data_IF_032535502834
#
_entry.id   IF_032535502834
#
_cell.length_a   1.000
_cell.length_b   1.000
_cell.length_c   1.000
_cell.angle_alpha   90.00
_cell.angle_beta   90.00
_cell.angle_gamma   90.00
#
_symmetry.space_group_name_H-M   'P 1'
#
loop_
_entity.id
_entity.type
_entity.pdbx_description
1 polymer ?
#
# COMPACT_ATOMS: atom_id res chain seq x y z
N UNK A 1 11.46 -14.93 22.34
CA UNK A 1 12.51 -14.46 22.81
C UNK A 1 12.44 -13.04 21.87
N UNK A 2 12.18 -13.42 20.14
CA UNK A 2 11.84 -12.38 19.66
C UNK A 2 11.76 -11.24 18.91
N UNK A 3 10.48 -11.02 20.03
CA UNK A 3 9.32 -10.20 20.31
C UNK A 3 10.07 -9.23 21.23
N UNK A 4 10.83 -9.12 21.74
CA UNK A 4 11.33 -8.19 22.59
C UNK A 4 12.83 -6.94 21.54
N UNK A 5 12.70 -7.75 20.18
CA UNK A 5 13.59 -6.32 19.44
C UNK A 5 12.69 -5.87 18.51
N UNK A 6 11.80 -5.89 18.00
CA UNK A 6 11.17 -5.49 17.15
C UNK A 6 9.93 -4.25 18.14
N UNK A 7 9.92 -4.98 19.09
CA UNK A 7 9.25 -3.83 20.46
C UNK A 7 10.72 -2.86 20.52
N UNK A 8 11.42 -3.55 21.00
CA UNK A 8 13.01 -2.43 21.50
C UNK A 8 13.12 -1.58 20.78
N UNK A 9 13.24 -1.63 18.91
CA UNK A 9 13.31 -0.81 17.98
C UNK A 9 12.39 0.28 17.82
N UNK A 10 11.38 -0.52 17.78
CA UNK A 10 10.06 0.90 18.00
C UNK A 10 10.07 1.67 19.36
N UNK A 11 10.25 1.15 20.52
CA UNK A 11 10.64 2.15 21.58
C UNK A 11 11.67 3.12 21.58
N UNK A 12 12.71 2.87 20.72
CA UNK A 12 14.34 3.69 20.36
C UNK A 12 13.22 4.55 19.06
N UNK A 13 12.41 4.57 17.89
CA UNK A 13 11.75 5.21 17.29
C UNK A 13 11.26 6.02 17.68
N UNK A 14 10.35 5.68 18.98
CA UNK A 14 9.53 6.76 19.80
C UNK A 14 10.23 7.42 20.37
N UNK A 15 11.26 6.98 21.56
CA UNK A 15 12.34 8.00 22.06
C UNK A 15 13.29 8.72 21.62
N UNK A 16 13.39 8.54 20.29
CA UNK A 16 14.27 9.54 19.50
C UNK A 16 12.87 10.53 18.84
N UNK A 17 12.24 10.13 18.53
CA UNK A 17 10.88 11.16 17.86
C UNK A 17 10.48 11.87 19.07
N UNK A 18 10.63 11.64 20.23
CA UNK A 18 10.24 12.25 21.41
C UNK A 18 10.98 13.19 21.58
N UNK A 19 12.57 12.77 21.64
CA UNK A 19 13.79 13.50 22.01
C UNK A 19 13.43 14.90 21.00
N UNK A 20 13.25 14.52 19.53
CA UNK A 20 13.12 15.40 18.06
C UNK A 20 12.11 16.52 18.58
N UNK A 21 11.03 16.33 19.01
CA UNK A 21 9.91 16.64 19.21
C UNK A 21 9.91 17.91 20.63
N UNK A 22 11.28 17.45 21.27
CA UNK A 22 11.31 18.24 22.66
C UNK A 22 10.26 18.05 24.09
N UNK A 23 9.50 16.96 23.68
CA UNK A 23 8.36 16.33 24.54
C UNK A 23 8.86 15.62 25.55
N UNK A 24 8.49 15.97 26.80
CA UNK A 24 8.84 15.36 27.74
C UNK A 24 8.30 14.14 28.40
N UNK A 25 7.39 14.04 28.05
CA UNK A 25 5.89 12.61 28.44
C UNK A 25 5.33 12.21 27.14
N UNK A 26 5.26 11.37 26.89
CA UNK A 26 4.69 11.28 25.39
C UNK A 26 3.20 9.98 26.17
N UNK A 27 2.96 9.53 27.30
CA UNK A 27 1.49 9.30 27.72
C UNK A 27 0.38 9.50 26.93
N UNK A 28 -0.03 10.67 25.99
CA UNK A 28 -1.06 11.00 25.33
C UNK A 28 -1.15 10.75 23.70
N UNK A 29 -0.25 9.53 23.45
CA UNK A 29 0.20 9.32 22.55
C UNK A 29 0.37 7.39 22.72
N UNK A 30 -0.54 6.52 22.04
CA UNK A 30 -0.44 5.34 21.40
C UNK A 30 -0.49 5.14 20.16
N UNK A 31 0.75 4.09 19.44
CA UNK A 31 0.39 3.78 18.10
C UNK A 31 0.32 2.00 18.19
N UNK A 32 -0.71 1.68 17.91
CA UNK A 32 -1.01 0.06 17.83
C UNK A 32 -0.92 -0.33 16.80
N UNK A 33 0.03 -1.33 16.43
CA UNK A 33 0.45 -2.00 15.45
C UNK A 33 0.21 -3.27 15.78
N UNK A 34 -1.39 -3.75 16.25
CA UNK A 34 -1.66 -4.63 16.37
C UNK A 34 -1.95 -5.53 15.13
N UNK A 35 -2.77 -4.73 14.00
CA UNK A 35 -2.28 -5.67 12.33
C UNK A 35 -1.63 -6.29 11.59
N UNK A 36 -0.19 -6.19 12.60
CA UNK A 36 0.92 -6.26 12.64
C UNK A 36 1.05 -8.11 12.94
N UNK A 37 0.45 -8.35 13.91
CA UNK A 37 0.79 -9.64 14.35
C UNK A 37 -0.05 -10.84 13.82
N UNK A 38 -0.56 -10.85 13.37
CA UNK A 38 -1.13 -11.95 12.68
C UNK A 38 -0.90 -12.67 11.14
N UNK A 39 0.76 -12.64 10.71
CA UNK A 39 1.38 -12.90 9.81
C UNK A 39 2.92 -13.23 10.01
N UNK A 40 3.43 -14.21 10.97
CA UNK A 40 4.28 -14.86 11.17
C UNK A 40 5.56 -14.64 9.62
N UNK A 41 4.59 -15.29 8.65
CA UNK A 41 5.26 -15.03 7.38
C UNK A 41 5.89 -13.52 6.71
N UNK A 42 5.71 -12.39 7.32
CA UNK A 42 5.58 -11.18 7.15
C UNK A 42 7.06 -11.19 8.07
N UNK A 43 7.15 -11.60 9.01
CA UNK A 43 8.18 -10.98 10.23
C UNK A 43 9.62 -11.73 9.68
N UNK A 44 9.69 -12.86 9.26
CA UNK A 44 10.41 -13.61 8.47
C UNK A 44 11.27 -12.46 7.57
N UNK A 45 10.46 -12.65 6.28
CA UNK A 45 10.09 -11.79 5.03
C UNK A 45 11.13 -10.42 5.10
N UNK A 46 10.58 -9.50 6.77
CA UNK A 46 11.07 -8.50 7.03
C UNK A 46 12.45 -8.52 7.18
N UNK A 47 13.10 -9.34 8.40
CA UNK A 47 13.82 -9.89 9.07
C UNK A 47 14.87 -10.33 7.80
N UNK A 48 14.35 -11.32 6.81
CA UNK A 48 15.74 -11.89 5.71
C UNK A 48 15.90 -10.46 5.41
N UNK A 49 14.88 -9.55 4.48
CA UNK A 49 15.32 -8.17 3.81
C UNK A 49 16.10 -7.06 4.73
N UNK A 50 16.10 -7.29 5.44
CA UNK A 50 16.42 -6.02 6.91
C UNK A 50 17.83 -6.89 6.64
N UNK A 51 18.17 -7.59 7.14
CA UNK A 51 19.70 -8.26 7.08
C UNK A 51 20.22 -8.10 5.75
N UNK A 52 19.76 -8.37 4.83
CA UNK A 52 20.47 -8.49 3.61
C UNK A 52 20.82 -7.14 2.83
N UNK A 53 20.07 -5.86 3.61
CA UNK A 53 19.97 -5.00 3.35
C UNK A 53 21.69 -4.07 4.06
N UNK A 54 21.24 -4.70 5.60
CA UNK A 54 22.67 -4.44 6.29
C UNK A 54 23.94 -4.50 5.79
N UNK A 55 23.86 -6.10 5.23
CA UNK A 55 25.18 -6.67 4.91
C UNK A 55 25.53 -6.77 3.45
N UNK A 56 24.45 -5.87 2.67
CA UNK A 56 25.24 -5.31 1.51
C UNK A 56 24.68 -6.95 0.27
N UNK A 57 24.22 -7.92 0.77
CA UNK A 57 23.59 -9.17 -0.41
C UNK A 57 22.86 -9.13 -1.35
N UNK A 58 23.02 -9.66 -2.07
CA UNK A 58 21.85 -9.85 -3.32
C UNK A 58 20.67 -10.50 -2.97
N UNK A 59 19.22 -10.13 -3.25
CA UNK A 59 18.44 -11.30 -2.94
C UNK A 59 17.57 -11.71 -3.92
N UNK A 60 17.12 -12.87 -4.11
CA UNK A 60 15.74 -13.32 -5.08
C UNK A 60 15.02 -13.82 -4.44
N UNK A 61 13.88 -13.68 -5.45
CA UNK A 61 12.41 -13.82 -4.87
C UNK A 61 11.46 -13.99 -5.67
N UNK A 62 10.18 -14.80 -5.70
CA UNK A 62 9.48 -14.76 -6.72
C UNK A 62 8.41 -13.81 -6.09
N UNK A 63 8.10 -12.56 -7.47
CA UNK A 63 7.24 -11.55 -7.13
C UNK A 63 5.64 -11.93 -7.69
N UNK A 64 4.68 -11.66 -7.02
CA UNK A 64 3.43 -11.96 -8.10
C UNK A 64 2.97 -9.99 -8.36
N UNK A 65 3.13 -9.78 -9.14
CA UNK A 65 2.58 -8.69 -9.71
C UNK A 65 1.14 -7.99 -9.97
N UNK A 66 0.69 -6.84 -10.15
CA UNK A 66 -0.70 -6.61 -10.39
C UNK A 66 -1.35 -7.30 -11.39
N UNK A 67 -0.04 -7.54 -12.74
CA UNK A 67 -0.71 -8.34 -14.00
C UNK A 67 -0.95 -9.70 -14.00
N UNK A 68 -1.34 -10.39 -12.92
CA UNK A 68 -1.66 -11.92 -12.59
C UNK A 68 -0.23 -12.64 -12.70
N UNK A 69 0.59 -12.27 -12.79
CA UNK A 69 2.37 -12.60 -13.52
C UNK A 69 2.96 -13.32 -12.37
N UNK A 70 3.06 -14.21 -12.17
CA UNK A 70 4.52 -14.44 -10.98
C UNK A 70 5.89 -14.45 -11.81
N UNK A 71 6.99 -13.79 -11.31
CA UNK A 71 7.75 -13.55 -11.75
C UNK A 71 9.07 -13.41 -11.06
N UNK A 72 10.37 -14.15 -11.21
CA UNK A 72 11.50 -14.20 -10.52
C UNK A 72 11.69 -13.08 -10.39
N UNK A 73 12.49 -12.46 -9.12
CA UNK A 73 13.12 -11.51 -9.19
C UNK A 73 14.86 -11.08 -8.44
N UNK A 74 15.62 -10.84 -9.24
CA UNK A 74 17.05 -10.99 -8.42
C UNK A 74 17.47 -9.02 -8.53
N UNK A 75 17.36 -8.94 -6.90
CA UNK A 75 17.56 -7.22 -6.58
C UNK A 75 18.79 -6.94 -5.86
N UNK A 76 19.15 -5.98 -5.79
CA UNK A 76 20.09 -5.08 -4.79
C UNK A 76 18.62 -4.47 -3.66
N UNK A 77 18.82 -4.85 -2.37
CA UNK A 77 18.28 -4.18 -1.74
C UNK A 77 18.52 -2.50 -1.06
N UNK A 78 17.78 -2.00 -0.58
CA UNK A 78 18.63 -0.51 -0.72
C UNK A 78 17.11 -0.42 1.07
N UNK A 79 16.17 -0.41 0.69
CA UNK A 79 15.06 0.46 1.73
C UNK A 79 14.22 -0.49 2.24
N UNK A 80 13.65 -0.62 3.23
CA UNK A 80 12.36 -1.19 3.84
C UNK A 80 11.72 0.52 4.10
N UNK A 81 10.47 0.44 3.53
CA UNK A 81 9.75 1.53 3.64
C UNK A 81 7.85 1.00 4.14
N UNK A 82 7.47 2.24 5.17
CA UNK A 82 5.97 1.82 5.45
C UNK A 82 5.25 2.83 4.79
N UNK A 83 3.96 2.32 3.95
CA UNK A 83 3.48 3.08 3.54
C UNK A 83 2.08 2.97 3.01
N UNK A 84 1.13 3.29 3.22
CA UNK A 84 -0.09 3.43 2.66
C UNK A 84 -0.48 1.91 3.32
N UNK A 85 -0.36 1.86 4.94
CA UNK A 85 -0.22 0.94 6.36
C UNK A 85 0.22 -0.74 5.61
N UNK A 86 1.33 -0.84 4.33
CA UNK A 86 1.88 -1.77 4.07
C UNK A 86 3.06 -1.59 3.75
N UNK A 87 4.40 -2.53 4.10
CA UNK A 87 5.45 -2.38 3.77
C UNK A 87 6.08 -3.14 2.57
N UNK A 88 6.82 -2.24 2.00
CA UNK A 88 7.96 -1.98 1.11
C UNK A 88 9.35 -2.21 0.86
N UNK A 89 9.68 -3.38 0.10
CA UNK A 89 11.14 -2.73 0.03
C UNK A 89 11.34 -2.17 -1.58
N UNK A 90 12.44 -1.27 -1.56
CA UNK A 90 12.63 -0.33 -2.45
C UNK A 90 14.22 -0.69 -2.56
N UNK A 91 14.42 -1.28 -3.89
CA UNK A 91 15.93 -2.20 -4.14
C UNK A 91 15.79 -1.91 -6.04
N UNK A 92 16.97 -1.92 -6.47
CA UNK A 92 17.79 -2.16 -7.81
C UNK A 92 16.80 -3.57 -7.84
N UNK A 93 16.09 -3.65 -9.68
CA UNK A 93 16.09 -4.59 -9.90
C UNK A 93 17.13 -5.24 -11.16
N UNK A 94 17.72 -6.29 -10.95
CA UNK A 94 18.79 -6.35 -12.10
C UNK A 94 18.45 -6.46 -13.36
N UNK A 95 16.68 -7.47 -12.85
CA UNK A 95 16.17 -7.72 -14.53
C UNK A 95 16.09 -6.25 -15.55
N UNK A 96 15.47 -5.75 -14.74
CA UNK A 96 15.26 -4.29 -15.32
C UNK A 96 16.30 -3.10 -15.50
N UNK A 97 17.28 -3.06 -14.29
CA UNK A 97 18.14 -2.02 -14.48
C UNK A 97 17.55 -0.76 -13.76
N UNK A 98 16.55 -0.79 -12.98
CA UNK A 98 15.88 0.24 -12.34
C UNK A 98 15.51 -0.28 -10.88
N UNK A 99 15.01 1.24 -10.19
CA UNK A 99 14.83 1.15 -8.97
C UNK A 99 13.34 0.91 -8.94
N UNK A 100 12.99 0.01 -8.25
CA UNK A 100 11.41 -0.05 -7.80
C UNK A 100 11.21 -0.81 -6.55
N UNK A 101 9.55 -0.34 -6.30
CA UNK A 101 8.94 -0.58 -4.95
C UNK A 101 8.56 -2.18 -5.33
N UNK A 102 8.99 -2.76 -4.26
CA UNK A 102 8.15 -4.40 -4.34
C UNK A 102 7.26 -4.34 -2.66
N UNK A 103 6.07 -4.86 -3.28
CA UNK A 103 5.00 -5.10 -1.81
C UNK A 103 5.57 -6.17 -1.14
N UNK A 104 5.83 -5.94 0.28
CA UNK A 104 6.24 -7.73 1.05
C UNK A 104 5.40 -8.40 0.88
N UNK A 105 3.90 -8.59 1.20
CA UNK A 105 2.75 -9.30 0.77
C UNK A 105 3.16 -10.11 -0.32
N UNK A 106 3.58 -9.67 -1.53
CA UNK A 106 3.64 -10.32 -2.80
C UNK A 106 4.98 -10.91 -3.11
N UNK A 107 5.82 -10.46 -1.88
CA UNK A 107 7.25 -11.68 -2.32
C UNK A 107 7.20 -13.16 -1.56
N UNK A 108 7.33 -13.76 -2.62
CA UNK A 108 7.56 -15.61 -1.89
C UNK A 108 8.68 -16.28 -2.16
N UNK A 109 9.28 -16.84 -1.85
CA UNK A 109 10.53 -17.75 -2.04
C UNK A 109 11.42 -16.78 -2.04
N UNK A 110 12.05 -16.04 -0.87
CA UNK A 110 12.75 -15.31 -0.66
C UNK A 110 13.94 -15.55 -0.30
N UNK A 111 14.94 -15.76 -0.96
CA UNK A 111 16.76 -16.40 -0.89
C UNK A 111 17.50 -14.98 -0.82
N UNK A 112 18.29 -15.37 0.55
CA UNK A 112 19.61 -14.08 0.91
C UNK A 112 21.15 -15.21 -0.16
N UNK A 113 21.50 -14.46 -1.09
CA UNK A 113 22.23 -14.90 -1.90
C UNK A 113 23.44 -14.49 -1.41
N UNK A 114 24.63 -15.05 -1.78
CA UNK A 114 25.89 -15.40 -1.21
C UNK A 114 27.31 -13.96 -1.55
N UNK A 115 25.92 -13.36 -2.87
CA UNK A 115 26.60 -12.26 -3.84
C UNK A 115 26.45 -11.16 -2.89
N UNK A 116 27.62 -10.58 -2.91
CA UNK A 116 27.20 -8.68 -2.16
C UNK A 116 27.79 -7.75 -3.25
N UNK A 117 27.02 -6.64 -2.90
CA UNK A 117 27.01 -5.60 -3.97
C UNK A 117 27.89 -4.47 -3.17
N UNK A 118 28.63 -3.67 -4.24
CA UNK A 118 29.53 -2.80 -3.25
C UNK A 118 28.93 -0.68 -3.51
N UNK A 119 27.94 -1.06 -4.63
CA UNK A 119 27.26 -0.04 -4.61
C UNK A 119 26.95 0.65 -2.75
N UNK A 120 26.85 2.18 -3.39
CA UNK A 120 26.18 2.85 -2.46
C UNK A 120 24.75 3.82 -2.63
N UNK A 121 23.94 3.59 -1.64
CA UNK A 121 22.59 3.71 -2.04
C UNK A 121 22.00 5.10 -0.87
N UNK A 122 23.49 5.20 -0.07
CA UNK A 122 22.62 6.24 0.96
C UNK A 122 21.86 7.45 0.35
N UNK A 123 22.51 8.10 -0.87
CA UNK A 123 21.59 9.13 -1.37
C UNK A 123 20.91 9.27 -2.44
N UNK A 124 20.42 7.71 -2.59
CA UNK A 124 19.31 7.22 -3.89
C UNK A 124 17.73 7.94 -3.10
N UNK A 125 17.48 8.44 -3.96
CA UNK A 125 16.54 9.42 -4.05
C UNK A 125 15.21 8.81 -4.12
N UNK A 126 14.59 8.60 -3.30
CA UNK A 126 12.81 7.68 -3.26
C UNK A 126 12.77 7.74 -4.83
N UNK A 127 12.43 7.16 -5.81
CA UNK A 127 11.50 7.61 -7.04
C UNK A 127 9.76 8.09 -6.42
N UNK A 128 9.68 9.32 -6.58
CA UNK A 128 7.91 9.05 -6.40
C UNK A 128 7.76 8.55 -7.38
N UNK A 129 6.91 7.92 -6.80
CA UNK A 129 5.62 7.36 -7.32
C UNK A 129 5.29 8.16 -8.64
N UNK A 130 5.45 8.55 -9.80
CA UNK A 130 4.62 9.36 -11.16
C UNK A 130 3.36 9.21 -10.66
N UNK A 131 3.17 10.41 -10.70
CA UNK A 131 1.78 10.90 -10.24
C UNK A 131 0.91 9.49 -11.71
N UNK A 132 -0.33 8.98 -11.59
CA UNK A 132 -0.52 7.74 -12.70
C UNK A 132 -1.04 8.70 -13.71
N UNK A 133 -0.21 8.22 -14.66
CA UNK A 133 0.12 9.29 -16.38
C UNK A 133 -1.70 9.37 -16.64
N UNK A 134 -2.39 8.43 -16.36
CA UNK A 134 -4.00 8.62 -16.70
C UNK A 134 -4.74 8.50 -15.24
N UNK A 135 -4.99 9.33 -15.35
CA UNK A 135 -6.15 9.42 -13.85
C UNK A 135 -7.57 10.47 -14.59
N UNK A 136 -9.15 10.02 -13.97
CA UNK A 136 -10.05 10.11 -14.43
C UNK A 136 -10.65 10.92 -13.26
N UNK A 137 -11.12 12.14 -13.32
CA UNK A 137 -12.48 12.59 -12.47
C UNK A 137 -13.66 12.17 -12.47
N UNK A 138 -14.00 11.54 -11.19
CA UNK A 138 -15.47 10.79 -11.15
C UNK A 138 -16.57 11.40 -10.46
N UNK A 139 -17.40 11.74 -10.67
CA UNK A 139 -18.63 12.08 -9.54
C UNK A 139 -19.47 11.42 -9.31
N UNK A 140 -19.23 10.75 -7.35
CA UNK A 140 -19.41 9.73 -6.48
C UNK A 140 -20.60 10.60 -5.94
N UNK A 141 -21.96 9.54 -5.67
CA UNK A 141 -22.94 9.68 -4.62
C UNK A 141 -22.59 8.71 -3.33
N UNK A 142 -22.89 9.15 -2.33
CA UNK A 142 -22.16 8.35 -1.47
C UNK A 142 -23.87 7.92 -0.56
N UNK A 143 -24.49 6.66 0.18
CA UNK A 143 -25.07 7.11 0.53
C UNK A 143 -25.02 6.92 2.15
N UNK A 144 -25.39 7.76 2.94
CA UNK A 144 -25.63 8.11 4.19
C UNK A 144 -25.02 7.21 5.57
N UNK A 145 -25.55 6.18 5.30
CA UNK A 145 -24.36 4.82 5.73
C UNK A 145 -23.54 4.08 5.52
N UNK A 146 -22.37 5.09 4.71
CA UNK A 146 -20.77 4.67 4.50
C UNK A 146 -20.48 6.32 4.42
N UNK A 147 -20.81 7.38 5.04
CA UNK A 147 -20.71 8.30 5.39
C UNK A 147 -19.57 8.52 6.38
N UNK A 148 -19.20 7.99 7.12
CA UNK A 148 -18.00 7.77 8.09
C UNK A 148 -16.93 7.40 7.06
N UNK A 149 -16.87 6.24 6.49
CA UNK A 149 -15.55 6.24 5.50
C UNK A 149 -14.96 7.23 4.69
N UNK A 150 -16.29 8.14 3.77
CA UNK A 150 -16.19 8.97 2.54
C UNK A 150 -15.19 10.16 3.73
N UNK A 151 -15.67 10.54 4.92
CA UNK A 151 -14.91 11.80 6.18
C UNK A 151 -13.74 11.14 5.92
N UNK A 152 -13.59 9.84 6.51
CA UNK A 152 -12.23 9.48 6.77
C UNK A 152 -11.06 8.94 5.39
N UNK A 153 -11.85 8.75 4.73
CA UNK A 153 -10.68 8.69 3.44
C UNK A 153 -10.44 9.60 2.10
N UNK A 154 -11.53 10.81 2.44
CA UNK A 154 -11.53 11.28 1.15
C UNK A 154 -11.10 13.21 1.54
N UNK A 155 -10.28 13.79 1.31
CA UNK A 155 -9.84 15.15 1.68
C UNK A 155 -10.64 16.09 0.75
N UNK A 156 -11.51 15.86 -0.31
CA UNK A 156 -12.26 16.66 -0.90
C UNK A 156 -13.47 18.10 -0.74
N UNK A 157 -13.89 18.19 -1.47
CA UNK A 157 -15.31 19.16 -0.92
C UNK A 157 -16.38 17.82 -1.30
N UNK A 158 -16.78 17.87 -0.22
CA UNK A 158 -18.02 16.95 0.06
C UNK A 158 -19.37 17.86 0.30
N UNK A 159 -20.18 17.42 -0.11
CA UNK A 159 -21.52 17.86 -0.15
C UNK A 159 -22.69 17.08 0.34
N UNK A 160 -23.73 17.88 0.73
CA UNK A 160 -24.99 17.07 1.24
C UNK A 160 -26.08 17.11 1.05
N UNK A 161 -26.71 16.23 0.33
CA UNK A 161 -27.98 16.35 -0.60
C UNK A 161 -29.53 16.41 1.03
N UNK A 162 -30.70 16.50 0.73
CA UNK A 162 -31.84 16.80 1.38
C UNK A 162 -31.98 15.16 2.21
N UNK A 163 -31.77 14.34 1.36
CA UNK A 163 -31.63 12.99 2.36
C UNK A 163 -30.65 12.10 3.16
N UNK A 164 -29.52 13.00 2.96
CA UNK A 164 -28.34 12.69 4.06
C UNK A 164 -26.98 12.37 2.91
N UNK A 165 -27.35 12.10 1.98
CA UNK A 165 -26.49 11.43 0.66
C UNK A 165 -25.48 12.24 0.69
N UNK A 166 -24.05 11.99 0.38
CA UNK A 166 -22.73 12.95 -0.32
C UNK A 166 -22.60 12.68 -1.23
N UNK A 167 -22.03 13.89 -1.52
CA UNK A 167 -21.43 13.75 -3.17
C UNK A 167 -20.42 14.75 -3.09
N UNK A 168 -19.32 14.00 -3.86
CA UNK A 168 -17.83 14.54 -3.78
C UNK A 168 -17.62 14.26 -5.16
N UNK A 169 -16.11 15.07 -5.74
CA UNK A 169 -15.29 14.56 -7.51
C UNK A 169 -14.48 13.91 -6.75
N UNK A 170 -14.01 12.97 -6.75
CA UNK A 170 -12.80 12.33 -6.83
C UNK A 170 -11.71 12.05 -7.86
N UNK A 171 -10.57 12.27 -7.98
CA UNK A 171 -9.40 12.39 -9.11
C UNK A 171 -8.77 10.84 -9.15
N UNK A 172 -9.23 10.04 -9.45
CA UNK A 172 -7.98 8.60 -9.44
C UNK A 172 -7.86 8.07 -10.51
N UNK A 173 -6.46 7.25 -10.58
CA UNK A 173 -6.24 6.54 -11.20
C UNK A 173 -7.54 5.37 -12.18
N UNK A 174 -7.38 5.80 -14.13
CA UNK A 174 -8.04 5.17 -14.61
C UNK A 174 -7.31 3.60 -14.34
N UNK A 175 -7.49 2.70 -13.90
CA UNK A 175 -7.42 1.85 -14.08
C UNK A 175 -8.15 0.50 -13.25
N UNK A 176 -7.78 -0.51 -12.77
CA UNK A 176 -8.63 -1.66 -12.27
C UNK A 176 -8.75 -1.31 -10.50
N UNK A 177 -7.84 -0.52 -9.94
CA UNK A 177 -8.25 -0.22 -8.92
C UNK A 177 -9.38 1.54 -8.44
N UNK A 178 -9.74 1.86 -9.90
CA UNK A 178 -10.97 2.12 -9.46
C UNK A 178 -12.22 1.91 -9.35
N UNK A 179 -12.32 0.65 -9.96
CA UNK A 179 -13.82 -0.10 -9.92
C UNK A 179 -13.76 -1.10 -8.68
N UNK A 180 -11.85 -1.55 -7.91
CA UNK A 180 -11.95 -1.82 -6.44
C UNK A 180 -12.42 -0.72 -5.21
N UNK A 181 -12.11 0.28 -5.71
CA UNK A 181 -12.43 0.96 -4.65
C UNK A 181 -14.09 1.30 -4.68
N UNK A 182 -14.94 1.51 -5.79
CA UNK A 182 -16.05 2.03 -5.65
C UNK A 182 -16.93 0.74 -5.19
N UNK A 183 -16.42 -0.42 -5.94
CA UNK A 183 -16.80 -1.77 -5.18
C UNK A 183 -17.00 -2.34 -3.55
N UNK A 184 -15.67 -1.71 -2.92
CA UNK A 184 -15.43 -1.66 -1.54
C UNK A 184 -16.57 -0.79 -0.66
N UNK A 185 -17.47 -0.17 -1.42
CA UNK A 185 -18.73 0.62 -0.73
C UNK A 185 -19.72 0.01 -0.84
N UNK A 186 -19.82 -1.30 -1.54
CA UNK A 186 -20.76 -2.09 -1.55
C UNK A 186 -21.93 -1.28 -2.74
N UNK A 187 -22.99 -1.29 -2.04
CA UNK A 187 -24.45 -0.72 -3.01
C UNK A 187 -24.09 0.84 -2.08
N UNK A 188 -23.91 1.27 -1.42
CA UNK A 188 -23.27 2.48 -0.84
C UNK A 188 -22.63 3.82 -1.45
N UNK A 189 -22.20 3.25 -2.97
CA UNK A 189 -21.49 4.36 -3.39
C UNK A 189 -22.16 4.15 -5.35
N UNK A 190 -22.55 5.70 -5.61
CA UNK A 190 -22.76 5.71 -7.06
C UNK A 190 -22.04 6.14 -7.77
N UNK A 191 -21.42 5.93 -9.10
CA UNK A 191 -21.00 6.75 -10.28
C UNK A 191 -21.60 7.66 -10.80
N UNK A 192 -22.23 8.39 -10.93
CA UNK A 192 -22.62 10.02 -11.41
C UNK A 192 -21.79 9.93 -12.74
N UNK A 193 -20.61 10.54 -12.89
CA UNK A 193 -19.90 11.23 -14.00
C UNK A 193 -18.78 10.22 -13.92
N UNK A 194 -17.75 10.10 -14.79
CA UNK A 194 -18.27 10.49 -16.50
C UNK A 194 -19.21 8.67 -16.87
N UNK A 195 -20.29 8.90 -18.20
CA UNK A 195 -20.73 8.02 -17.85
C UNK A 195 -20.00 6.95 -18.68
N UNK A 196 -19.10 6.79 -19.11
CA UNK A 196 -17.99 5.50 -19.78
C UNK A 196 -18.10 4.83 -18.68
N UNK A 197 -17.48 5.07 -17.27
CA UNK A 197 -17.13 4.70 -15.99
C UNK A 197 -18.40 3.95 -15.25
N UNK A 198 -19.82 5.00 -15.47
CA UNK A 198 -21.16 4.05 -14.76
C UNK A 198 -21.12 2.86 -16.23
N UNK A 199 -20.87 3.16 -17.22
CA UNK A 199 -21.24 1.67 -18.09
C UNK A 199 -20.23 0.65 -17.76
N UNK A 200 -19.05 0.79 -17.20
CA UNK A 200 -18.00 -0.47 -16.85
C UNK A 200 -18.32 -1.18 -15.95
N UNK A 201 -18.81 0.03 -14.71
CA UNK A 201 -19.37 -0.44 -13.79
C UNK A 201 -20.58 -1.91 -14.03
N UNK A 202 -21.62 -1.08 -14.27
CA UNK A 202 -22.83 -1.75 -14.94
C UNK A 202 -22.38 -3.36 -15.37
N UNK A 203 -21.68 -3.58 -16.40
CA UNK A 203 -21.06 -4.58 -17.15
C UNK A 203 -20.64 -5.18 -15.87
N UNK A 204 -19.55 -4.72 -15.62
CA UNK A 204 -19.02 -5.37 -14.28
C UNK A 204 -19.99 -5.93 -13.06
N UNK A 205 -21.02 -5.43 -12.97
CA UNK A 205 -22.23 -5.94 -11.76
C UNK A 205 -22.80 -6.98 -12.59
N UNK A 206 -23.24 -6.78 -13.93
CA UNK A 206 -24.14 -7.66 -14.77
C UNK A 206 -22.84 -9.20 -14.47
N UNK A 207 -21.99 -9.33 -15.00
CA UNK A 207 -20.64 -10.71 -14.77
C UNK A 207 -20.41 -10.57 -13.38
N UNK A 208 -20.52 -10.25 -12.19
CA UNK A 208 -20.89 -10.39 -10.89
C UNK A 208 -22.16 -11.10 -10.37
N UNK A 209 -23.51 -10.45 -10.79
CA UNK A 209 -24.47 -11.14 -10.70
C UNK A 209 -24.77 -12.60 -11.65
N UNK A 210 -24.27 -12.94 -12.64
CA UNK A 210 -23.81 -14.10 -13.14
C UNK A 210 -23.52 -15.44 -12.52
N UNK A 211 -22.52 -14.78 -11.50
CA UNK A 211 -21.83 -15.63 -10.52
C UNK A 211 -22.18 -16.30 -9.76
N UNK A 212 -23.49 -15.75 -9.36
CA UNK A 212 -24.24 -15.81 -8.08
C UNK A 212 -25.76 -16.21 -8.21
N UNK A 213 -26.29 -16.14 -9.75
CA UNK A 213 -27.25 -16.42 -10.50
C UNK A 213 -27.29 -18.32 -10.80
N UNK A 214 -27.76 -19.24 -9.71
CA UNK A 214 -27.21 -20.65 -10.42
C UNK A 214 -28.99 -21.00 -10.31
#
# INVERSE_FOLDING_TARGET
MLYCGIIQSLNELLTKLSALFKMKNTSWIEVDFNNWQNNKMYEKTFEDIKSAILSKNIISFTYFSSNEKETDRSVKPVRLLFKSQDWYLYALCLLRNDFRYFKLSRIKNLEIQTEKFDDNFEDVILKKETPYENTVNIKVKFDRKVAFRVYDELNGEITEDNDGNLHTEIEIPNNHNLYNYIFSFGDGAEVLEPKEIRSQIKEMINKIAEKYIT
#
